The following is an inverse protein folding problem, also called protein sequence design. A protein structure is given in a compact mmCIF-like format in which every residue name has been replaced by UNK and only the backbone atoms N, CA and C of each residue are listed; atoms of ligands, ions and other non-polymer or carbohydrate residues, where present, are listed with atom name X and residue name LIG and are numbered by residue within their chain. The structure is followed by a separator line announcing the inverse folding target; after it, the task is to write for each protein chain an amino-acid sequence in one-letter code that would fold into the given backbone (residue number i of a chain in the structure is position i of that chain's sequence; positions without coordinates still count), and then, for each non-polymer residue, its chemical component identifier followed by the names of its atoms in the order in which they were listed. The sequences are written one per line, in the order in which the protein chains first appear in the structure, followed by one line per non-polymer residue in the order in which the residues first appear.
data_IF_075187289631
#
_entry.id   IF_075187289631
#
_cell.length_a   1.000
_cell.length_b   1.000
_cell.length_c   1.000
_cell.angle_alpha   90.00
_cell.angle_beta   90.00
_cell.angle_gamma   90.00
#
_symmetry.space_group_name_H-M   'P 1'
#
loop_
_entity.id
_entity.type
_entity.pdbx_description
1 polymer ?
#
# COMPACT_ATOMS: atom_id res chain seq x y z
N UNK A 1 -2.25 16.74 -15.52
CA UNK A 1 -1.28 16.91 -16.97
C UNK A 1 0.06 16.49 -16.21
N UNK A 2 0.63 15.75 -15.42
CA UNK A 2 2.20 15.61 -14.65
C UNK A 2 3.10 15.08 -15.51
N UNK A 3 2.90 15.04 -16.34
CA UNK A 3 4.17 14.27 -17.73
C UNK A 3 4.95 15.21 -18.10
N UNK A 4 4.16 16.56 -18.47
CA UNK A 4 5.37 17.53 -19.52
C UNK A 4 6.12 18.34 -18.84
N UNK A 5 5.70 19.38 -17.97
CA UNK A 5 6.02 20.19 -17.96
C UNK A 5 7.48 20.39 -16.47
N UNK A 6 7.60 19.09 -15.67
CA UNK A 6 8.35 19.15 -14.25
C UNK A 6 9.22 17.91 -14.63
N UNK A 7 8.88 16.93 -15.11
CA UNK A 7 9.24 15.61 -14.97
C UNK A 7 10.20 15.20 -16.26
N UNK A 8 10.20 16.05 -17.66
CA UNK A 8 10.81 16.13 -18.53
C UNK A 8 12.14 16.33 -18.80
N UNK A 9 12.51 17.35 -17.90
CA UNK A 9 13.85 18.05 -17.54
C UNK A 9 14.79 17.29 -16.84
N UNK A 10 14.28 16.92 -15.88
CA UNK A 10 14.79 16.08 -15.13
C UNK A 10 15.34 14.72 -15.47
N UNK A 11 14.50 13.89 -16.21
CA UNK A 11 14.32 12.53 -16.58
C UNK A 11 15.29 12.59 -18.00
N UNK A 12 15.55 14.07 -18.68
CA UNK A 12 16.70 13.85 -19.72
C UNK A 12 18.19 14.25 -19.37
N UNK A 13 18.46 14.76 -17.98
CA UNK A 13 19.77 14.99 -17.24
C UNK A 13 20.17 13.57 -16.83
N UNK A 14 18.88 13.22 -16.44
CA UNK A 14 18.98 11.39 -15.88
C UNK A 14 19.82 10.51 -16.61
N UNK A 15 18.86 10.34 -18.09
CA UNK A 15 19.51 9.67 -18.84
C UNK A 15 20.81 10.38 -19.56
N UNK A 16 21.20 11.28 -19.27
CA UNK A 16 22.78 11.74 -19.95
C UNK A 16 23.50 11.45 -18.67
N UNK A 17 22.98 11.11 -17.29
CA UNK A 17 24.08 10.81 -16.26
C UNK A 17 23.98 9.51 -16.83
N UNK A 18 23.28 8.33 -16.64
CA UNK A 18 23.66 6.89 -17.20
C UNK A 18 24.47 6.76 -17.90
N UNK A 19 24.02 7.30 -19.21
CA UNK A 19 24.69 7.00 -20.38
C UNK A 19 26.26 7.36 -20.12
N UNK A 20 26.74 8.60 -19.27
CA UNK A 20 28.20 8.73 -18.60
C UNK A 20 28.81 8.12 -17.85
N UNK A 21 27.89 7.37 -17.16
CA UNK A 21 28.69 6.73 -15.72
C UNK A 21 28.66 5.01 -15.83
N UNK A 22 27.94 4.35 -17.13
CA UNK A 22 27.92 2.78 -17.59
C UNK A 22 27.52 2.12 -16.34
N UNK A 23 26.78 2.88 -15.52
CA UNK A 23 25.98 1.78 -14.09
C UNK A 23 24.83 1.58 -14.82
N UNK A 24 24.87 -0.42 -14.96
CA UNK A 24 23.47 -0.70 -15.51
C UNK A 24 22.64 -0.49 -14.08
N UNK A 25 21.71 0.38 -14.21
CA UNK A 25 20.50 0.78 -13.52
C UNK A 25 19.32 -0.35 -13.47
N UNK A 26 19.65 -1.57 -12.58
CA UNK A 26 19.21 -2.43 -12.69
C UNK A 26 17.36 -2.60 -12.15
N UNK A 27 16.97 -1.29 -11.92
CA UNK A 27 15.82 -1.60 -11.06
C UNK A 27 14.65 -0.52 -12.11
N UNK A 28 14.69 -1.58 -13.50
CA UNK A 28 13.81 -1.18 -14.35
C UNK A 28 12.61 -0.66 -14.31
N UNK A 29 12.18 -0.25 -13.21
CA UNK A 29 10.91 0.19 -12.69
C UNK A 29 10.79 1.23 -11.25
N UNK A 30 11.86 2.05 -11.41
CA UNK A 30 12.08 2.96 -9.83
C UNK A 30 13.14 4.25 -11.01
N UNK A 31 12.27 5.48 -10.49
CA UNK A 31 12.94 6.55 -10.75
C UNK A 31 14.41 6.85 -9.31
N UNK A 32 15.01 7.33 -10.08
CA UNK A 32 16.23 7.56 -8.80
C UNK A 32 16.44 8.76 -8.00
N UNK A 33 15.43 9.57 -8.84
CA UNK A 33 14.44 10.95 -7.80
C UNK A 33 13.47 10.83 -7.83
N UNK A 34 13.06 11.46 -6.32
CA UNK A 34 11.62 11.85 -6.42
C UNK A 34 11.15 13.37 -6.96
N UNK A 35 10.33 12.31 -7.64
CA UNK A 35 10.35 13.93 -8.56
C UNK A 35 8.67 14.32 -7.34
N UNK A 36 8.30 15.69 -7.25
CA UNK A 36 7.37 16.19 -6.20
C UNK A 36 6.05 16.16 -6.79
N UNK A 37 5.52 15.02 -6.50
CA UNK A 37 3.89 14.88 -6.88
C UNK A 37 3.05 16.13 -6.21
N UNK A 38 1.97 16.16 -6.88
CA UNK A 38 0.81 17.39 -6.22
C UNK A 38 0.46 16.30 -4.96
N UNK A 39 -0.22 16.58 -4.19
CA UNK A 39 -0.95 16.02 -2.51
C UNK A 39 -1.97 14.80 -3.29
N UNK A 40 -2.53 15.13 -4.36
CA UNK A 40 -3.74 14.17 -4.90
C UNK A 40 -3.21 12.92 -5.36
N UNK A 41 -1.56 12.93 -5.91
CA UNK A 41 -0.87 12.06 -6.12
C UNK A 41 -0.22 11.34 -5.50
N UNK A 42 0.21 12.01 -3.77
CA UNK A 42 0.49 11.42 -2.97
C UNK A 42 -0.19 10.13 -2.74
N UNK A 43 -0.34 9.18 -2.94
CA UNK A 43 -0.28 7.81 -2.18
C UNK A 43 0.18 7.60 -1.43
N UNK A 44 -0.31 7.46 -0.04
CA UNK A 44 0.03 6.33 1.11
C UNK A 44 -0.21 5.37 0.81
N UNK A 45 0.79 4.77 1.33
CA UNK A 45 1.22 3.18 1.48
C UNK A 45 -0.22 2.70 1.25
N UNK A 46 -0.15 1.73 0.22
CA UNK A 46 -1.57 1.25 0.19
C UNK A 46 -1.93 -0.40 0.55
N UNK A 47 -2.49 -0.98 0.88
CA UNK A 47 -2.89 -2.40 1.53
C UNK A 47 -3.83 -3.18 0.82
N UNK A 48 -3.12 -4.34 0.55
CA UNK A 48 -3.78 -5.11 -0.11
C UNK A 48 -4.10 -6.30 0.42
N UNK A 49 -5.72 -6.66 0.81
CA UNK A 49 -6.16 -7.02 1.81
C UNK A 49 -5.92 -8.85 1.63
N UNK A 50 -5.41 -9.76 2.06
CA UNK A 50 -4.68 -10.99 1.51
C UNK A 50 -5.70 -12.10 1.62
N UNK A 51 -6.68 -11.22 1.67
CA UNK A 51 -7.99 -12.78 1.97
C UNK A 51 -8.93 -12.34 1.03
N UNK A 52 -9.12 -10.75 0.42
CA UNK A 52 -10.22 -10.55 -0.58
C UNK A 52 -8.81 -10.75 -1.92
N UNK A 53 -7.87 -10.69 -1.98
CA UNK A 53 -6.70 -9.67 -2.64
C UNK A 53 -7.47 -9.12 -3.39
N UNK A 54 -7.94 -7.91 -2.49
CA UNK A 54 -8.36 -6.48 -3.36
C UNK A 54 -7.60 -5.69 -2.19
N UNK A 55 -7.13 -4.46 -3.18
CA UNK A 55 -7.30 -3.41 -2.68
C UNK A 55 -8.04 -2.32 -1.31
N UNK A 56 -7.49 -2.16 -0.42
CA UNK A 56 -8.52 -1.40 0.69
C UNK A 56 -8.81 -0.16 0.14
N UNK A 57 -9.66 0.51 0.17
CA UNK A 57 -10.31 1.58 0.04
C UNK A 57 -11.00 2.50 1.36
N UNK A 58 -11.37 3.93 1.52
CA UNK A 58 -12.09 4.27 2.27
C UNK A 58 -13.43 3.58 2.98
N UNK A 59 -14.00 2.89 2.26
CA UNK A 59 -15.53 2.13 2.11
C UNK A 59 -15.03 0.96 2.81
N UNK A 60 -14.10 0.09 2.86
CA UNK A 60 -13.35 -0.78 2.65
C UNK A 60 -12.51 -1.17 3.32
N UNK A 61 -11.92 -0.28 4.81
CA UNK A 61 -10.88 0.16 5.32
C UNK A 61 -10.04 -0.62 5.84
N UNK A 62 -8.78 -0.94 5.84
CA UNK A 62 -7.80 -1.81 6.40
C UNK A 62 -8.07 -1.58 8.13
N UNK A 63 -8.25 -3.64 8.75
CA UNK A 63 -8.70 -3.09 9.97
C UNK A 63 -7.35 -4.29 11.03
N UNK A 64 -6.81 -3.96 11.61
CA UNK A 64 -5.91 -4.63 12.51
C UNK A 64 -6.38 -5.30 13.85
N UNK A 65 -6.08 -6.48 13.38
CA UNK A 65 -6.62 -7.17 14.63
C UNK A 65 -5.53 -7.23 16.26
N UNK A 66 -6.31 -7.97 17.17
CA UNK A 66 -5.68 -7.32 18.30
C UNK A 66 -3.76 -8.21 18.54
N UNK A 67 -4.15 -8.73 17.44
CA UNK A 67 -2.11 -9.71 16.66
C UNK A 67 -1.42 -8.82 15.96
N UNK A 68 -1.78 -7.71 15.84
CA UNK A 68 -1.21 -6.66 14.88
C UNK A 68 -1.17 -6.71 13.26
N UNK A 69 -1.97 -8.01 12.69
CA UNK A 69 -2.29 -8.66 11.54
C UNK A 69 -3.44 -7.57 11.21
N UNK A 70 -3.01 -7.19 9.97
CA UNK A 70 -4.37 -6.25 9.35
C UNK A 70 -4.86 -7.27 7.86
N UNK A 71 -6.88 -6.97 8.16
CA UNK A 71 -7.13 -7.52 7.00
C UNK A 71 -8.12 -6.35 6.27
N UNK A 72 -8.58 -6.75 5.26
CA UNK A 72 -9.92 -5.75 5.14
C UNK A 72 -11.19 -5.82 6.18
N UNK A 73 -12.15 -4.52 5.98
CA UNK A 73 -13.15 -4.50 6.93
C UNK A 73 -14.18 -5.60 6.16
N UNK A 74 -14.61 -6.00 5.31
CA UNK A 74 -15.53 -6.82 4.52
C UNK A 74 -14.97 -8.22 5.04
N UNK A 75 -13.30 -8.55 5.14
CA UNK A 75 -13.18 -10.30 5.23
C UNK A 75 -12.73 -10.07 6.64
N UNK A 76 -12.97 -8.71 7.68
CA UNK A 76 -12.89 -9.31 9.40
C UNK A 76 -13.97 -9.80 9.33
N UNK A 77 -15.09 -9.24 8.73
CA UNK A 77 -17.03 -9.44 8.90
C UNK A 77 -17.27 -10.67 8.70
N UNK A 78 -16.38 -11.10 7.47
CA UNK A 78 -16.79 -12.79 6.92
C UNK A 78 -15.88 -13.73 8.13
N UNK A 79 -14.96 -13.21 8.55
CA UNK A 79 -14.12 -14.01 9.42
C UNK A 79 -14.70 -14.32 10.36
N UNK A 80 -15.08 -13.10 11.19
CA UNK A 80 -16.68 -13.05 12.14
C UNK A 80 -17.62 -13.41 12.82
N UNK A 81 -17.41 -15.08 12.35
CA UNK A 81 -18.93 -15.86 12.52
C UNK A 81 -18.83 -15.80 13.94
N UNK A 82 -20.59 -15.68 13.97
CA UNK A 82 -21.42 -16.36 15.30
C UNK A 82 -20.44 -16.12 16.79
N UNK A 83 -21.03 -15.01 17.42
CA UNK A 83 -20.01 -14.35 18.59
C UNK A 83 -19.38 -13.29 18.25
N UNK A 84 -18.88 -13.03 17.18
CA UNK A 84 -17.71 -11.56 17.44
C UNK A 84 -16.45 -12.17 16.89
N UNK A 85 -16.44 -13.40 17.50
CA UNK A 85 -14.69 -13.85 17.44
C UNK A 85 -14.39 -13.89 15.90
N UNK A 86 -12.66 -13.75 15.75
CA UNK A 86 -12.38 -13.71 14.36
C UNK A 86 -10.87 -14.67 15.22
N UNK A 87 -10.84 -15.62 14.15
CA UNK A 87 -9.31 -16.26 13.92
C UNK A 87 -8.56 -15.40 12.95
N UNK A 88 -7.12 -15.14 13.34
CA UNK A 88 -6.18 -14.78 12.41
C UNK A 88 -6.01 -15.68 11.58
N UNK A 89 -5.76 -15.65 10.00
CA UNK A 89 -5.19 -16.49 8.65
C UNK A 89 -3.63 -16.42 8.91
N UNK A 90 -3.18 -15.76 9.71
CA UNK A 90 -1.70 -15.39 9.96
C UNK A 90 -1.32 -16.58 11.34
N UNK A 91 -1.97 -16.48 12.03
CA UNK A 91 -0.86 -16.77 13.94
C UNK A 91 -2.47 -17.26 14.38
N UNK A 92 -1.64 -17.93 15.47
CA UNK A 92 -3.39 -18.66 16.17
C UNK A 92 -3.91 -17.78 17.08
N UNK A 93 -3.61 -16.66 17.17
CA UNK A 93 -4.95 -15.53 18.58
C UNK A 93 -5.53 -15.83 17.52
N UNK A 94 -6.65 -15.80 18.25
CA UNK A 94 -7.98 -15.53 17.98
C UNK A 94 -8.74 -13.95 18.79
N UNK A 95 -9.01 -12.61 18.14
CA UNK A 95 -9.66 -11.59 18.41
C UNK A 95 -10.89 -11.42 18.38
N UNK A 96 -11.55 -10.07 19.07
CA UNK A 96 -12.95 -9.98 19.16
C UNK A 96 -12.96 -8.91 18.00
N UNK A 97 -13.90 -9.01 16.75
CA UNK A 97 -14.47 -8.03 15.67
C UNK A 97 -14.35 -6.84 16.35
N UNK A 98 -14.88 -6.64 17.32
CA UNK A 98 -15.16 -5.07 17.72
C UNK A 98 -13.70 -4.22 18.60
N UNK A 99 -12.62 -4.83 18.60
CA UNK A 99 -11.66 -4.55 19.41
C UNK A 99 -10.67 -4.63 18.10
N UNK A 100 -11.15 -4.26 16.93
CA UNK A 100 -10.40 -4.64 15.74
C UNK A 100 -9.96 -2.64 15.60
N UNK A 101 -8.86 -2.48 15.42
CA UNK A 101 -8.63 -0.70 14.97
C UNK A 101 -8.83 -0.45 13.37
N UNK A 102 -9.06 0.76 12.95
CA UNK A 102 -8.93 0.64 11.42
C UNK A 102 -7.53 1.67 11.64
N UNK A 103 -6.79 1.33 10.64
CA UNK A 103 -5.26 2.09 10.07
C UNK A 103 -5.83 2.47 9.55
N UNK A 104 -4.96 3.94 9.25
CA UNK A 104 -4.84 5.06 8.25
C UNK A 104 -3.32 4.79 7.56
N UNK A 105 -3.29 4.47 6.16
CA UNK A 105 -1.64 4.70 5.58
C UNK A 105 -1.64 6.46 5.20
#
# INVERSE_FOLDING_TARGET
DVGGGRALPILSRFNQLIQKTRTEWSQSNELPVEIPLDDKYKFHSVFTCPISKEQTSESNPPMMLTCGHVVANESLSKLSKGGGRVKCPYCPIESQSSLALRVYF
#
